data_IF_297359452626
#
_entry.id   IF_297359452626
#
_cell.length_a   1.000
_cell.length_b   1.000
_cell.length_c   1.000
_cell.angle_alpha   90.00
_cell.angle_beta   90.00
_cell.angle_gamma   90.00
#
_symmetry.space_group_name_H-M   'P 1'
#
loop_
_entity.id
_entity.type
_entity.pdbx_description
1 polymer ?
#
# COMPACT_ATOMS: atom_id res chain seq x y z
N UNK A 1 20.46 -45.58 22.63
CA UNK A 1 21.20 -46.46 21.99
C UNK A 1 20.41 -47.19 20.48
N UNK A 2 21.54 -47.57 19.24
CA UNK A 2 21.05 -47.87 17.66
C UNK A 2 21.18 -47.15 16.80
N UNK A 3 22.58 -46.96 16.52
CA UNK A 3 22.74 -46.56 15.12
C UNK A 3 22.49 -47.37 14.28
N UNK A 4 21.99 -46.98 13.09
CA UNK A 4 22.12 -47.24 11.51
C UNK A 4 23.05 -47.13 11.08
N UNK A 5 24.47 -47.61 10.73
CA UNK A 5 25.49 -47.27 10.14
C UNK A 5 25.46 -48.25 8.67
N UNK A 6 25.02 -47.87 7.56
CA UNK A 6 24.99 -48.16 6.33
C UNK A 6 26.17 -47.53 5.49
N UNK A 7 27.15 -49.28 5.81
CA UNK A 7 28.40 -48.78 4.76
C UNK A 7 28.23 -48.56 3.62
N UNK A 8 29.01 -47.35 3.00
CA UNK A 8 29.47 -47.73 1.19
C UNK A 8 31.05 -48.21 1.68
N UNK A 9 31.46 -49.45 0.94
CA UNK A 9 32.73 -49.88 1.22
C UNK A 9 33.37 -49.25 -0.15
N UNK A 10 34.61 -48.31 0.38
CA UNK A 10 35.30 -47.75 -1.03
C UNK A 10 36.24 -48.77 -1.92
N UNK A 11 35.21 -48.59 -2.86
CA UNK A 11 36.63 -49.60 -4.00
C UNK A 11 37.09 -48.40 -4.51
N UNK A 12 38.46 -48.21 -4.58
CA UNK A 12 39.39 -47.22 -5.28
C UNK A 12 39.79 -48.15 -6.70
N UNK A 13 39.00 -47.70 -7.67
CA UNK A 13 39.54 -48.07 -9.11
C UNK A 13 39.53 -46.09 -9.85
N UNK A 14 41.10 -46.60 -10.18
CA UNK A 14 41.09 -45.13 -10.65
C UNK A 14 40.73 -44.27 -12.18
N UNK A 15 39.40 -43.60 -11.49
CA UNK A 15 38.73 -42.59 -12.35
C UNK A 15 38.80 -41.26 -11.73
N UNK A 16 39.49 -40.73 -12.78
CA UNK A 16 39.27 -38.87 -12.73
C UNK A 16 38.21 -38.38 -11.49
N UNK A 17 38.48 -38.42 -10.44
CA UNK A 17 38.17 -37.47 -9.33
C UNK A 17 37.79 -35.97 -9.74
N UNK A 18 36.59 -36.22 -10.76
CA UNK A 18 35.93 -34.89 -11.31
C UNK A 18 35.75 -34.77 -9.49
N UNK A 19 35.95 -33.64 -8.82
CA UNK A 19 35.36 -33.29 -7.64
C UNK A 19 34.04 -32.35 -8.90
N UNK A 20 32.86 -32.75 -8.02
CA UNK A 20 31.68 -32.64 -8.24
C UNK A 20 31.41 -31.31 -8.10
N UNK A 21 32.03 -29.84 -8.18
CA UNK A 21 31.23 -28.92 -7.91
C UNK A 21 29.84 -28.15 -7.78
N UNK A 22 29.65 -28.12 -6.68
CA UNK A 22 28.22 -28.12 -6.63
C UNK A 22 28.22 -26.35 -6.22
N UNK A 23 26.84 -26.16 -5.98
CA UNK A 23 26.34 -24.47 -5.55
C UNK A 23 26.45 -24.36 -4.05
N UNK A 24 26.89 -25.48 -3.50
CA UNK A 24 27.62 -25.24 -2.46
C UNK A 24 29.14 -24.46 -1.70
N UNK A 25 29.95 -24.94 -2.88
CA UNK A 25 31.01 -24.70 -3.26
C UNK A 25 30.91 -23.15 -3.97
N UNK A 26 30.29 -22.51 -3.91
CA UNK A 26 29.62 -21.13 -4.57
C UNK A 26 30.02 -19.97 -3.51
N UNK A 27 30.46 -18.98 -3.04
CA UNK A 27 31.11 -17.85 -2.12
C UNK A 27 30.49 -17.06 -1.66
N UNK A 28 29.98 -17.01 -0.63
CA UNK A 28 28.90 -16.19 -0.11
C UNK A 28 28.73 -14.78 -0.94
N UNK A 29 29.86 -13.98 -0.88
CA UNK A 29 30.00 -12.73 -1.88
C UNK A 29 29.78 -12.90 -3.15
N UNK A 30 29.83 -13.70 -3.92
CA UNK A 30 29.59 -14.34 -5.28
C UNK A 30 28.38 -14.25 -5.52
N UNK A 31 27.57 -14.84 -4.45
CA UNK A 31 25.91 -15.50 -4.40
C UNK A 31 25.42 -14.04 -4.05
N UNK A 32 26.30 -13.03 -3.35
CA UNK A 32 25.46 -11.97 -2.74
C UNK A 32 25.23 -10.99 -3.54
N UNK A 33 26.36 -11.12 -5.17
CA UNK A 33 26.41 -10.41 -5.93
C UNK A 33 25.45 -10.26 -6.80
N UNK A 34 24.61 -11.74 -7.24
CA UNK A 34 23.44 -12.29 -7.66
C UNK A 34 22.77 -11.32 -6.84
N UNK A 35 22.16 -11.75 -5.66
CA UNK A 35 21.18 -11.21 -4.96
C UNK A 35 20.25 -9.88 -5.20
N UNK A 36 22.21 -9.37 -5.21
CA UNK A 36 21.72 -7.66 -5.62
C UNK A 36 20.53 -6.80 -6.53
N UNK A 37 20.41 -8.00 -8.04
CA UNK A 37 19.75 -7.68 -8.93
C UNK A 37 18.72 -8.54 -8.88
N UNK A 38 18.17 -9.10 -7.45
CA UNK A 38 16.72 -9.83 -7.47
C UNK A 38 15.72 -9.03 -6.76
N UNK A 39 14.35 -9.00 -7.19
CA UNK A 39 13.48 -8.95 -5.93
C UNK A 39 13.64 -9.24 -4.33
N UNK A 40 12.92 -8.93 -3.59
CA UNK A 40 13.38 -9.43 -2.12
C UNK A 40 12.33 -11.02 -1.95
N UNK A 41 11.65 -11.04 -3.22
CA UNK A 41 10.17 -12.27 -2.39
C UNK A 41 11.41 -13.44 -3.62
N UNK A 42 12.33 -13.22 -4.46
CA UNK A 42 12.89 -14.40 -5.27
C UNK A 42 14.51 -14.37 -4.17
N UNK A 43 14.65 -13.19 -3.57
CA UNK A 43 16.03 -13.47 -2.40
C UNK A 43 15.47 -14.49 -1.71
N UNK A 44 14.49 -14.62 -1.16
CA UNK A 44 14.15 -15.19 0.03
C UNK A 44 13.45 -16.67 -0.44
N UNK A 45 13.15 -16.57 -1.58
CA UNK A 45 13.26 -18.16 -2.65
C UNK A 45 14.63 -19.03 -2.36
N UNK A 46 15.55 -17.94 -2.92
CA UNK A 46 16.63 -18.58 -2.81
C UNK A 46 17.83 -18.73 -1.77
N UNK A 47 17.44 -18.53 -0.82
CA UNK A 47 18.07 -18.09 0.58
C UNK A 47 17.48 -19.53 1.15
N UNK A 48 16.45 -20.35 0.64
CA UNK A 48 16.16 -21.80 0.99
C UNK A 48 16.97 -23.11 0.19
N UNK A 49 17.55 -22.52 -0.89
CA UNK A 49 18.27 -23.32 -1.31
C UNK A 49 19.84 -24.50 -0.78
N UNK A 50 20.81 -22.76 -0.08
CA UNK A 50 21.50 -24.23 0.65
C UNK A 50 22.32 -22.80 1.31
N UNK A 51 23.53 -23.20 2.22
CA UNK A 51 23.86 -22.39 2.97
C UNK A 51 24.54 -21.36 2.65
N UNK A 52 25.02 -21.28 1.46
CA UNK A 52 26.06 -20.12 1.24
C UNK A 52 24.57 -19.16 0.86
N UNK A 53 23.73 -19.44 0.08
CA UNK A 53 22.19 -18.66 -0.46
C UNK A 53 22.17 -17.87 0.78
N UNK A 54 21.72 -18.52 2.05
CA UNK A 54 21.20 -18.44 3.20
C UNK A 54 21.94 -17.11 3.65
N UNK A 55 23.16 -17.42 4.14
CA UNK A 55 23.86 -16.63 4.60
C UNK A 55 24.02 -15.60 3.67
N UNK A 56 24.02 -15.68 2.31
CA UNK A 56 24.09 -14.05 1.55
C UNK A 56 23.05 -13.35 1.72
N UNK A 57 22.08 -14.29 2.00
CA UNK A 57 20.41 -13.51 1.89
C UNK A 57 20.46 -13.13 3.26
N UNK A 58 21.04 -12.94 4.14
CA UNK A 58 20.68 -12.77 5.32
C UNK A 58 21.72 -11.07 5.75
N UNK A 59 22.72 -11.02 4.69
CA UNK A 59 24.05 -9.94 4.65
C UNK A 59 23.24 -8.46 4.32
N UNK A 60 23.56 -7.34 5.53
CA UNK A 60 22.82 -6.47 5.58
C UNK A 60 22.89 -5.83 3.79
N UNK A 61 24.14 -5.71 3.50
CA UNK A 61 24.50 -4.78 2.01
C UNK A 61 23.26 -5.37 0.86
N UNK A 62 22.88 -6.67 0.79
CA UNK A 62 21.92 -6.78 0.71
C UNK A 62 20.56 -6.06 0.52
N UNK A 63 19.72 -5.92 1.57
CA UNK A 63 19.01 -5.61 1.90
C UNK A 63 19.23 -3.92 2.14
N UNK A 64 20.37 -3.10 2.27
CA UNK A 64 20.85 -2.07 1.81
C UNK A 64 19.65 -1.68 0.91
N UNK A 65 20.11 -2.50 -0.59
CA UNK A 65 19.84 -1.70 -1.67
C UNK A 65 18.55 -1.82 -2.59
N UNK A 66 17.54 -2.69 -1.03
CA UNK A 66 16.36 -2.94 -1.45
C UNK A 66 15.68 -1.37 -0.35
N UNK A 67 16.08 -1.47 0.68
CA UNK A 67 15.16 -0.46 1.24
C UNK A 67 15.25 1.16 0.88
N UNK A 68 13.99 1.56 1.21
CA UNK A 68 13.99 3.27 0.66
C UNK A 68 14.94 4.14 1.24
N UNK A 69 15.70 4.84 0.78
CA UNK A 69 17.03 5.90 1.74
C UNK A 69 16.25 6.37 2.87
N UNK A 70 15.37 6.36 3.07
CA UNK A 70 14.75 7.58 4.42
C UNK A 70 14.15 6.56 5.17
N UNK A 71 14.45 4.98 4.98
CA UNK A 71 13.98 3.86 6.04
C UNK A 71 13.98 4.13 7.54
N UNK A 72 15.01 4.84 7.79
CA UNK A 72 15.03 5.19 9.39
C UNK A 72 14.27 6.25 9.57
N UNK A 73 13.47 6.88 9.40
CA UNK A 73 12.59 7.88 9.47
C UNK A 73 10.95 7.07 9.36
N UNK A 74 11.01 6.23 8.39
CA UNK A 74 9.41 5.37 8.01
C UNK A 74 9.81 4.50 9.49
N UNK A 75 10.97 3.89 10.31
CA UNK A 75 10.87 3.04 11.16
C UNK A 75 10.47 3.64 12.23
N UNK A 76 11.24 5.36 12.52
CA UNK A 76 11.07 5.98 13.51
C UNK A 76 9.38 6.30 13.92
N UNK A 77 9.22 6.53 12.35
CA UNK A 77 7.59 7.18 12.69
C UNK A 77 6.29 5.58 12.43
N UNK A 78 6.93 4.75 12.61
CA UNK A 78 5.83 3.75 12.90
C UNK A 78 6.49 2.70 14.19
N UNK A 79 7.68 2.36 14.76
CA UNK A 79 7.69 2.21 15.77
C UNK A 79 8.48 3.37 16.82
N UNK A 80 8.12 4.71 16.85
CA UNK A 80 7.94 5.58 17.86
C UNK A 80 9.88 6.06 18.10
N UNK A 81 10.39 4.95 17.79
CA UNK A 81 12.05 4.64 18.61
C UNK A 81 12.92 3.79 16.83
N UNK A 82 14.29 4.10 16.58
CA UNK A 82 14.81 3.06 15.54
C UNK A 82 15.33 1.74 16.93
N UNK A 83 14.79 0.42 16.14
CA UNK A 83 15.18 -0.22 16.92
C UNK A 83 17.09 -0.96 16.52
N UNK A 84 17.51 -1.09 17.95
CA UNK A 84 19.26 -1.16 17.94
C UNK A 84 19.86 -2.37 17.73
N UNK A 85 18.92 -3.43 17.29
CA UNK A 85 19.00 -4.79 17.26
C UNK A 85 18.67 -5.37 16.13
N UNK A 86 18.18 -4.65 14.89
CA UNK A 86 17.25 -5.32 13.58
C UNK A 86 18.15 -5.49 12.86
N UNK A 87 18.11 -6.74 12.17
CA UNK A 87 18.75 -6.50 11.01
C UNK A 87 18.01 -5.36 9.37
N UNK A 88 18.53 -5.09 8.91
CA UNK A 88 18.31 -4.49 7.79
C UNK A 88 17.34 -5.32 7.01
N UNK A 89 17.02 -6.76 6.92
CA UNK A 89 15.90 -7.60 6.12
C UNK A 89 15.05 -7.69 7.27
N UNK A 90 15.22 -7.90 8.63
CA UNK A 90 14.11 -7.23 9.70
C UNK A 90 13.28 -5.97 9.58
N UNK A 91 13.96 -5.56 9.34
CA UNK A 91 13.55 -4.15 9.17
C UNK A 91 12.56 -3.54 7.98
N UNK A 92 13.39 -4.77 6.15
CA UNK A 92 12.46 -4.85 5.42
C UNK A 92 11.26 -5.47 5.89
N UNK A 93 11.51 -5.88 6.61
CA UNK A 93 10.23 -7.38 6.71
C UNK A 93 9.08 -7.16 7.39
N UNK A 94 9.33 -5.87 8.80
CA UNK A 94 8.53 -5.28 9.37
C UNK A 94 7.77 -3.80 8.84
N UNK A 95 8.57 -3.17 7.83
CA UNK A 95 7.93 -2.16 6.69
C UNK A 95 7.05 -2.91 5.43
N UNK A 96 7.29 -4.18 4.81
CA UNK A 96 6.07 -4.72 4.41
C UNK A 96 4.90 -4.92 5.32
N UNK A 97 4.74 -5.05 6.35
CA UNK A 97 3.42 -4.87 7.09
C UNK A 97 2.66 -3.82 7.17
N UNK A 98 1.35 -4.00 7.49
CA UNK A 98 0.89 -2.87 7.52
C UNK A 98 0.82 -2.04 8.73
N UNK A 99 1.52 -0.67 8.69
CA UNK A 99 2.27 -0.16 9.78
C UNK A 99 1.00 1.15 10.36
N UNK A 100 0.37 0.91 11.42
CA UNK A 100 -0.57 1.96 11.84
C UNK A 100 0.28 3.13 12.19
N UNK A 101 0.00 4.74 11.72
CA UNK A 101 0.06 5.58 12.47
C UNK A 101 -1.13 6.71 13.01
N UNK A 102 -0.38 7.89 13.36
CA UNK A 102 -1.91 8.91 13.23
C UNK A 102 -2.85 8.94 13.84
N UNK A 103 -2.56 8.26 14.88
CA UNK A 103 -4.33 7.42 16.04
C UNK A 103 -4.52 6.17 15.44
N UNK A 104 -3.80 5.52 14.61
CA UNK A 104 -4.49 4.70 13.31
C UNK A 104 -5.53 4.89 12.40
N UNK A 105 -5.43 6.33 11.75
CA UNK A 105 -5.99 7.30 11.06
C UNK A 105 -5.47 6.74 10.02
N UNK A 106 -3.62 6.49 9.47
CA UNK A 106 -3.24 6.18 8.32
C UNK A 106 -2.43 5.02 8.36
N UNK A 107 -1.87 4.37 7.68
CA UNK A 107 -1.81 3.17 7.32
C UNK A 107 0.12 3.20 6.29
N UNK A 108 0.93 2.49 6.77
CA UNK A 108 1.95 2.43 5.96
C UNK A 108 2.61 1.40 5.86
N UNK A 109 2.88 0.83 4.46
CA UNK A 109 3.70 -0.35 3.97
C UNK A 109 4.31 -0.39 3.00
N UNK A 110 5.96 -1.19 2.57
CA UNK A 110 6.32 -1.54 1.63
C UNK A 110 5.81 -2.37 0.69
N UNK A 111 5.78 -1.93 -0.86
CA UNK A 111 5.40 -3.21 -1.73
C UNK A 111 6.31 -4.08 -1.50
N UNK A 112 6.19 -5.47 -1.07
CA UNK A 112 7.47 -6.32 -1.34
C UNK A 112 8.20 -6.41 -2.12
N UNK A 113 7.63 -6.87 -3.56
CA UNK A 113 8.65 -6.70 -4.25
C UNK A 113 9.41 -5.74 -4.82
N UNK A 114 8.70 -4.58 -4.75
CA UNK A 114 9.22 -3.53 -5.68
C UNK A 114 10.18 -2.42 -4.28
N UNK A 115 10.09 -2.59 -3.32
CA UNK A 115 10.22 -2.11 -2.25
C UNK A 115 9.55 -0.48 -1.93
N UNK A 116 8.71 -0.20 -2.56
CA UNK A 116 8.49 1.10 -2.86
C UNK A 116 7.31 1.17 -1.98
N UNK A 117 7.22 2.59 -1.47
CA UNK A 117 6.23 2.77 -0.29
C UNK A 117 4.88 3.01 -0.51
N UNK A 118 3.91 2.73 0.09
CA UNK A 118 2.41 2.46 0.14
C UNK A 118 1.79 2.86 1.36
N UNK A 119 0.97 4.18 0.97
CA UNK A 119 0.65 4.97 2.14
C UNK A 119 -0.99 5.18 1.98
N UNK A 120 -1.92 4.31 3.17
CA UNK A 120 -3.40 4.49 2.73
C UNK A 120 -3.99 5.51 4.36
N UNK A 121 -5.07 6.38 3.76
CA UNK A 121 -5.77 7.03 4.70
C UNK A 121 -7.38 6.74 4.86
N UNK A 122 -7.50 6.91 6.60
CA UNK A 122 -9.18 6.73 6.64
C UNK A 122 -9.99 7.74 6.43
N UNK A 123 -11.18 7.73 5.88
CA UNK A 123 -11.86 8.86 5.95
C UNK A 123 -12.25 9.58 7.20
N UNK A 124 -11.44 9.35 8.46
CA UNK A 124 -11.61 9.67 9.72
C UNK A 124 -10.29 10.59 9.75
N UNK A 125 -9.26 10.83 8.92
CA UNK A 125 -8.16 11.74 8.86
C UNK A 125 -8.59 12.77 7.86
N UNK A 126 -10.03 12.74 7.08
CA UNK A 126 -10.28 13.26 5.84
C UNK A 126 -11.51 14.58 6.41
N UNK A 127 -11.77 15.48 5.69
CA UNK A 127 -12.08 16.69 6.29
C UNK A 127 -13.01 16.38 5.12
N UNK A 128 -14.64 16.06 5.51
CA UNK A 128 -15.76 15.94 4.57
C UNK A 128 -16.84 16.73 4.98
N UNK A 129 -17.18 17.13 3.81
CA UNK A 129 -18.29 18.24 3.97
C UNK A 129 -20.00 17.73 5.00
N UNK A 130 -20.27 17.67 6.10
CA UNK A 130 -21.06 17.94 6.74
C UNK A 130 -21.06 16.17 7.33
N UNK A 131 -19.64 15.97 7.56
CA UNK A 131 -19.11 13.99 8.13
C UNK A 131 -20.33 14.16 9.58
N UNK A 132 -20.25 15.08 10.42
CA UNK A 132 -21.18 15.01 11.73
C UNK A 132 -22.79 15.11 11.36
N UNK A 133 -23.17 15.09 10.24
CA UNK A 133 -24.61 14.95 10.27
C UNK A 133 -24.89 13.87 9.76
N UNK A 134 -25.45 13.04 11.44
CA UNK A 134 -26.03 11.59 10.61
C UNK A 134 -27.22 11.80 9.92
N UNK A 135 -28.00 12.76 9.08
CA UNK A 135 -28.74 13.01 8.26
C UNK A 135 -28.42 12.18 7.52
N UNK A 136 -27.24 12.51 7.22
CA UNK A 136 -26.34 12.65 5.52
C UNK A 136 -25.32 11.83 5.45
N UNK A 137 -24.53 11.41 6.88
CA UNK A 137 -23.74 10.50 6.68
C UNK A 137 -23.91 9.63 8.00
N UNK A 138 -22.64 8.74 8.00
CA UNK A 138 -23.09 7.14 8.52
C UNK A 138 -21.99 6.55 8.58
N UNK A 139 -21.34 6.11 10.18
CA UNK A 139 -19.66 5.45 9.83
C UNK A 139 -20.06 3.97 9.81
N UNK A 140 -20.28 3.28 9.04
CA UNK A 140 -20.26 1.90 9.05
C UNK A 140 -19.07 1.02 9.06
N UNK A 141 -19.07 -0.48 10.19
CA UNK A 141 -18.07 -1.34 10.33
C UNK A 141 -17.74 -2.20 9.35
N UNK A 142 -16.39 -2.02 8.97
CA UNK A 142 -16.63 -3.43 7.64
C UNK A 142 -15.08 -4.13 8.11
N UNK A 143 -15.05 -5.01 7.09
CA UNK A 143 -13.61 -5.56 7.00
C UNK A 143 -13.02 -5.82 6.11
N UNK A 144 -13.84 -4.94 5.31
CA UNK A 144 -13.57 -4.34 3.49
C UNK A 144 -12.62 -3.28 3.36
N UNK A 145 -12.29 -2.33 4.72
CA UNK A 145 -11.51 -1.65 4.88
C UNK A 145 -10.53 -1.77 6.09
N UNK A 146 -8.96 -1.80 5.62
CA UNK A 146 -7.63 -1.66 6.85
C UNK A 146 -8.64 -0.83 8.11
N UNK A 147 -8.93 -0.08 7.75
CA UNK A 147 -9.02 0.58 9.07
C UNK A 147 -10.74 0.33 9.33
N UNK A 148 -11.30 -0.77 9.04
CA UNK A 148 -12.66 -1.28 9.98
C UNK A 148 -13.37 -0.59 10.50
N UNK A 149 -13.42 0.50 9.28
CA UNK A 149 -14.32 1.18 8.89
C UNK A 149 -14.76 2.19 8.06
N UNK A 150 -15.61 2.82 7.42
CA UNK A 150 -15.88 3.70 6.51
C UNK A 150 -17.05 4.82 6.33
N UNK A 151 -16.70 5.64 5.96
CA UNK A 151 -17.75 7.05 6.06
C UNK A 151 -18.76 6.34 4.64
N UNK A 152 -19.85 6.20 4.94
CA UNK A 152 -21.47 5.78 4.15
C UNK A 152 -22.32 7.04 3.91
N UNK A 153 -22.08 7.69 2.78
CA UNK A 153 -23.25 9.02 2.36
C UNK A 153 -24.49 8.26 2.01
N UNK A 154 -25.46 8.50 2.69
CA UNK A 154 -26.77 8.38 2.37
C UNK A 154 -27.39 9.18 1.01
N UNK A 155 -27.72 10.50 1.22
CA UNK A 155 -28.24 10.65 0.44
C UNK A 155 -27.85 12.63 0.66
N UNK A 156 -26.77 13.25 -0.58
CA UNK A 156 -26.83 14.81 -0.24
C UNK A 156 -26.47 15.14 -1.91
N UNK A 157 -26.52 16.24 -2.29
CA UNK A 157 -26.78 16.95 -3.80
C UNK A 157 -25.26 17.14 -4.22
N UNK A 158 -23.98 17.57 -3.38
CA UNK A 158 -22.92 17.66 -2.90
C UNK A 158 -21.97 17.98 -1.90
N UNK A 159 -20.99 17.49 -1.83
CA UNK A 159 -20.26 17.00 -0.51
C UNK A 159 -18.35 17.50 -1.49
N UNK A 160 -17.55 18.12 -0.35
CA UNK A 160 -16.56 17.90 -0.70
C UNK A 160 -15.42 17.09 0.30
N UNK A 161 -14.05 16.43 0.14
CA UNK A 161 -13.36 15.48 0.59
C UNK A 161 -11.74 16.28 0.78
N UNK A 162 -11.44 17.18 1.53
CA UNK A 162 -10.06 17.32 1.87
C UNK A 162 -9.39 16.41 2.31
N UNK A 163 -8.31 15.89 2.63
CA UNK A 163 -7.42 15.07 2.34
C UNK A 163 -5.66 16.05 2.35
N UNK A 164 -5.00 15.86 3.20
CA UNK A 164 -4.08 16.29 3.48
C UNK A 164 -2.76 15.51 4.13
N UNK A 165 -1.73 15.37 3.66
CA UNK A 165 -1.10 14.04 4.00
C UNK A 165 0.67 14.95 4.03
N UNK A 166 1.00 15.10 5.11
CA UNK A 166 2.21 15.64 5.44
C UNK A 166 3.23 14.69 5.57
N UNK A 167 4.13 13.74 4.94
CA UNK A 167 4.94 13.04 4.97
C UNK A 167 6.75 13.08 4.03
N UNK A 168 7.26 12.29 4.58
CA UNK A 168 8.73 12.56 3.53
C UNK A 168 8.68 11.04 2.90
N UNK A 169 8.13 11.35 1.99
CA UNK A 169 8.48 10.11 0.55
C UNK A 169 9.51 10.30 0.39
N UNK A 170 10.36 8.89 -0.02
CA UNK A 170 11.59 8.53 -1.16
C UNK A 170 11.45 9.52 -2.20
N UNK A 171 12.31 9.51 -2.70
CA UNK A 171 12.43 10.12 -4.13
C UNK A 171 11.94 9.39 -5.11
N UNK A 172 10.77 9.65 -5.93
CA UNK A 172 10.24 8.64 -7.00
C UNK A 172 8.72 9.16 -7.34
N UNK A 173 7.88 8.57 -8.46
CA UNK A 173 6.78 9.24 -8.95
C UNK A 173 5.48 8.29 -8.07
N UNK A 174 4.68 8.88 -8.10
CA UNK A 174 3.49 8.62 -6.76
C UNK A 174 2.36 8.72 -7.45
N UNK A 175 1.64 7.48 -7.57
CA UNK A 175 0.26 8.24 -7.72
C UNK A 175 -1.00 7.93 -6.73
N UNK A 176 -2.22 8.95 -6.52
CA UNK A 176 -2.94 9.27 -5.37
C UNK A 176 -4.43 8.27 -6.54
N UNK A 177 -4.85 7.62 -5.41
CA UNK A 177 -6.25 7.30 -6.08
C UNK A 177 -6.86 7.47 -5.02
N UNK A 178 -8.64 7.31 -5.29
CA UNK A 178 -9.77 7.42 -3.46
C UNK A 178 -10.39 6.20 -3.98
N UNK A 179 -10.31 5.47 -2.57
CA UNK A 179 -10.88 4.18 -2.88
C UNK A 179 -12.73 4.49 -2.35
N UNK A 180 -13.51 4.25 -3.49
CA UNK A 180 -14.93 4.70 -3.21
C UNK A 180 -15.94 3.38 -3.68
N UNK A 181 -16.81 3.24 -3.16
CA UNK A 181 -17.79 2.18 -3.66
C UNK A 181 -19.04 3.21 -3.68
N UNK A 182 -19.83 2.57 -4.83
CA UNK A 182 -21.51 3.09 -4.88
C UNK A 182 -22.52 1.97 -3.90
N UNK A 183 -23.34 1.94 -3.52
CA UNK A 183 -24.35 1.30 -2.76
C UNK A 183 -23.88 1.01 -1.50
N UNK A 184 -24.54 0.27 -0.70
CA UNK A 184 -24.14 -0.24 0.56
C UNK A 184 -24.27 -1.66 0.64
N UNK A 185 -22.87 -1.76 1.17
CA UNK A 185 -22.26 -3.32 1.45
C UNK A 185 -23.25 -3.70 2.46
N UNK A 186 -24.00 -5.26 2.28
CA UNK A 186 -23.58 -6.13 3.33
C UNK A 186 -23.37 -7.28 3.49
N UNK A 187 -23.28 -8.06 4.87
CA UNK A 187 -23.58 -9.42 4.64
C UNK A 187 -24.98 -10.02 5.12
N UNK A 188 -24.96 -11.28 4.22
CA UNK A 188 -26.49 -12.11 4.14
C UNK A 188 -26.06 -13.39 3.77
N UNK A 189 -26.45 -14.55 4.67
CA UNK A 189 -25.99 -15.90 4.75
C UNK A 189 -24.18 -16.01 4.33
N UNK A 190 -23.62 -15.06 5.17
CA UNK A 190 -21.83 -15.01 5.14
C UNK A 190 -21.48 -14.45 3.51
N UNK A 191 -22.86 -14.72 2.81
CA UNK A 191 -22.24 -13.67 1.05
C UNK A 191 -22.33 -12.41 1.08
N UNK A 192 -21.49 -11.39 0.84
CA UNK A 192 -21.17 -10.03 0.32
C UNK A 192 -22.60 -10.22 -0.37
N UNK A 193 -23.21 -8.98 -0.16
CA UNK A 193 -24.18 -8.72 -0.92
C UNK A 193 -24.24 -6.48 -1.13
N UNK A 194 -24.61 -6.42 -1.90
CA UNK A 194 -24.56 -4.88 -2.40
C UNK A 194 -26.30 -4.23 -2.55
N UNK A 195 -27.00 -3.66 -1.81
CA UNK A 195 -27.93 -2.65 -1.98
C UNK A 195 -27.70 -1.84 -2.73
N UNK A 196 -28.18 -1.45 -3.87
CA UNK A 196 -28.16 -0.43 -4.97
C UNK A 196 -29.14 0.40 -5.00
N UNK A 197 -30.56 0.73 -3.79
CA UNK A 197 -31.76 0.94 -4.48
C UNK A 197 -31.43 2.27 -3.95
N UNK A 198 -30.77 3.55 -3.15
CA UNK A 198 -30.34 4.52 -3.50
C UNK A 198 -28.96 5.14 -4.04
N UNK A 199 -28.69 4.15 -4.85
CA UNK A 199 -27.54 4.96 -5.96
C UNK A 199 -28.06 5.54 -7.35
N UNK A 200 -27.94 6.59 -7.14
CA UNK A 200 -28.82 7.84 -8.29
C UNK A 200 -27.90 9.15 -8.60
N UNK A 201 -27.77 9.27 -10.07
CA UNK A 201 -27.13 10.30 -10.15
C UNK A 201 -25.55 10.68 -10.29
N UNK A 202 -24.78 9.58 -9.86
CA UNK A 202 -23.48 9.32 -10.19
C UNK A 202 -22.84 8.66 -11.45
N UNK A 203 -23.70 8.72 -11.85
CA UNK A 203 -23.54 8.07 -13.56
C UNK A 203 -24.09 9.50 -14.16
N UNK A 204 -24.42 10.24 -13.75
CA UNK A 204 -25.19 12.12 -14.92
C UNK A 204 -23.87 13.02 -15.10
N UNK A 205 -22.88 13.14 -13.57
CA UNK A 205 -21.48 13.95 -13.94
C UNK A 205 -20.87 13.28 -13.68
N UNK A 206 -19.43 13.55 -13.85
CA UNK A 206 -18.00 12.87 -13.79
C UNK A 206 -18.01 13.61 -12.19
N UNK A 207 -17.27 12.57 -11.22
CA UNK A 207 -17.09 13.45 -9.81
C UNK A 207 -15.50 14.01 -10.39
N UNK A 208 -14.62 15.11 -10.13
CA UNK A 208 -13.63 15.56 -9.82
C UNK A 208 -12.73 15.32 -8.60
N UNK A 209 -11.40 15.26 -9.17
CA UNK A 209 -10.84 15.10 -8.32
C UNK A 209 -9.41 16.35 -8.60
N UNK A 210 -9.17 16.33 -7.64
CA UNK A 210 -7.68 17.46 -7.60
C UNK A 210 -6.43 16.71 -6.87
N UNK A 211 -5.05 17.12 -7.05
CA UNK A 211 -4.21 17.06 -6.91
C UNK A 211 -3.19 18.40 -6.51
N UNK A 212 -2.65 18.78 -5.27
CA UNK A 212 -1.85 19.98 -5.33
C UNK A 212 -0.66 19.36 -4.46
N UNK A 213 0.35 19.64 -4.62
CA UNK A 213 1.61 19.64 -3.81
C UNK A 213 2.08 20.39 -2.98
N UNK A 214 3.61 20.78 -2.37
CA UNK A 214 3.57 22.10 -1.71
C UNK A 214 4.62 22.62 -2.63
N UNK A 215 5.24 22.20 -3.13
CA UNK A 215 6.10 22.13 -4.46
C UNK A 215 5.33 22.86 -5.59
N UNK A 216 4.27 22.78 -5.79
CA UNK A 216 3.61 23.30 -7.19
C UNK A 216 3.28 22.56 -7.63
N UNK A 217 3.07 21.73 -7.86
CA UNK A 217 3.07 19.78 -8.44
C UNK A 217 1.05 20.22 -8.41
N UNK A 218 0.40 20.37 -9.73
CA UNK A 218 -1.24 20.31 -9.70
C UNK A 218 -1.42 18.77 -10.50
N UNK A 219 -2.40 18.01 -10.29
CA UNK A 219 -3.21 17.26 -11.39
C UNK A 219 -4.97 17.45 -10.96
N UNK A 220 -5.63 17.26 -12.34
CA UNK A 220 -6.89 17.18 -12.14
C UNK A 220 -7.62 15.87 -12.67
N UNK A 221 -8.39 15.26 -12.35
CA UNK A 221 -9.12 14.51 -13.24
C UNK A 221 -10.28 14.17 -13.03
N UNK A 222 -11.28 13.01 -13.81
CA UNK A 222 -12.47 12.92 -13.60
C UNK A 222 -12.72 11.41 -14.09
N UNK A 223 -13.90 10.78 -13.04
CA UNK A 223 -14.31 9.94 -13.53
C UNK A 223 -15.79 10.00 -12.85
N UNK A 224 -16.69 8.94 -13.86
CA UNK A 224 -18.27 8.63 -13.49
C UNK A 224 -18.06 7.33 -12.66
N UNK A 225 -18.75 7.28 -11.61
CA UNK A 225 -19.02 6.32 -10.64
C UNK A 225 -20.26 5.45 -11.45
N UNK A 226 -19.98 4.42 -11.98
CA UNK A 226 -21.35 3.37 -12.50
C UNK A 226 -21.32 2.13 -12.02
N UNK A 227 -20.63 1.16 -11.40
CA UNK A 227 -20.64 0.32 -11.16
C UNK A 227 -20.84 0.22 -9.42
N UNK A 228 -21.89 -0.36 -9.03
CA UNK A 228 -22.55 -0.37 -7.59
C UNK A 228 -21.82 -1.92 -7.10
N UNK A 229 -21.62 -1.63 -5.88
CA UNK A 229 -21.41 -3.00 -5.38
C UNK A 229 -19.79 -3.30 -5.48
N UNK A 230 -19.07 -2.54 -5.99
CA UNK A 230 -17.16 -2.48 -6.22
C UNK A 230 -16.99 -1.85 -5.91
N UNK A 231 -15.77 -1.84 -4.78
CA UNK A 231 -14.50 -0.84 -4.88
C UNK A 231 -14.08 -1.08 -5.98
N UNK A 232 -14.22 0.68 -6.25
CA UNK A 232 -13.33 1.33 -7.50
C UNK A 232 -11.93 2.21 -6.64
N UNK A 233 -10.69 2.14 -7.71
CA UNK A 233 -10.14 3.28 -7.43
C UNK A 233 -9.68 3.91 -8.29
N UNK A 234 -10.36 5.20 -8.05
CA UNK A 234 -10.66 6.58 -8.71
C UNK A 234 -9.28 7.39 -8.66
N UNK A 235 -8.63 6.73 -10.13
CA UNK A 235 -7.46 7.43 -10.48
C UNK A 235 -7.43 9.57 -10.19
N UNK A 236 -6.45 9.54 -9.24
CA UNK A 236 -6.32 11.20 -8.83
C UNK A 236 -5.07 12.20 -9.95
N UNK A 237 -4.22 11.58 -10.05
CA UNK A 237 -2.56 12.44 -10.75
C UNK A 237 -1.47 11.28 -10.05
N UNK A 238 -0.55 12.00 -10.79
CA UNK A 238 0.90 11.59 -10.49
C UNK A 238 1.38 12.79 -9.83
N UNK A 239 2.55 12.81 -9.18
CA UNK A 239 3.47 13.78 -8.42
C UNK A 239 4.61 13.10 -8.16
N UNK A 240 5.72 13.80 -8.56
CA UNK A 240 6.97 13.28 -8.32
C UNK A 240 7.57 14.28 -6.87
N UNK A 241 8.63 13.11 -6.08
CA UNK A 241 9.22 13.67 -5.21
C UNK A 241 10.88 13.78 -5.57
N UNK A 242 11.18 14.89 -5.60
CA UNK A 242 12.39 14.96 -6.24
C UNK A 242 13.49 15.30 -4.76
N UNK A 243 12.95 15.70 -3.25
CA UNK A 243 13.83 15.88 -2.24
C UNK A 243 13.36 14.88 -1.26
N UNK A 244 13.83 13.43 -0.68
CA UNK A 244 13.77 12.41 -0.13
C UNK A 244 13.48 13.47 1.81
N UNK A 245 14.14 14.21 1.84
CA UNK A 245 14.26 14.71 3.21
C UNK A 245 13.25 16.17 3.37
N UNK A 246 12.35 16.58 2.73
CA UNK A 246 11.11 17.23 2.70
C UNK A 246 10.12 16.71 3.11
N UNK A 247 9.47 17.24 4.22
CA UNK A 247 7.89 16.37 4.23
C UNK A 247 7.20 17.16 3.25
N UNK A 248 6.55 16.11 2.39
CA UNK A 248 5.72 16.77 1.04
C UNK A 248 4.32 16.50 1.56
N UNK A 249 3.67 17.74 1.42
CA UNK A 249 2.55 18.28 1.70
C UNK A 249 1.40 17.94 0.45
N UNK A 250 0.63 17.00 0.33
CA UNK A 250 -0.55 16.47 -0.56
C UNK A 250 -1.74 16.95 -0.17
N UNK A 251 -1.98 17.96 -0.93
CA UNK A 251 -4.03 18.38 -0.46
C UNK A 251 -4.45 18.42 -1.51
N UNK A 252 -5.75 18.06 -0.96
CA UNK A 252 -6.64 18.70 -1.61
C UNK A 252 -7.51 18.19 -2.81
N UNK A 253 -8.76 17.21 -2.63
CA UNK A 253 -9.82 16.21 -3.40
C UNK A 253 -10.72 16.74 -3.35
N UNK A 254 -11.49 17.36 -4.32
CA UNK A 254 -12.61 17.48 -4.22
C UNK A 254 -13.78 17.16 -4.88
N UNK A 255 -14.46 16.12 -4.65
CA UNK A 255 -15.71 15.29 -5.13
C UNK A 255 -16.86 15.95 -5.15
N UNK A 256 -17.25 16.66 -6.27
CA UNK A 256 -18.58 17.04 -6.15
C UNK A 256 -19.58 16.12 -7.06
N UNK A 257 -20.98 16.08 -6.43
CA UNK A 257 -22.10 15.59 -7.46
C UNK A 257 -21.98 16.98 -7.71
N UNK A 258 -22.85 17.32 -8.75
CA UNK A 258 -23.24 18.62 -9.73
C UNK A 258 -25.18 17.95 -9.74
N UNK A 259 -25.93 18.49 -8.98
CA UNK A 259 -27.12 18.92 -8.74
C UNK A 259 -27.45 19.11 -10.37
N UNK A 260 -28.36 18.71 -10.80
CA UNK A 260 -29.16 19.64 -11.64
C UNK A 260 -30.15 20.36 -11.09
N UNK A 261 -29.83 21.81 -11.84
CA UNK A 261 -30.47 23.02 -11.33
C UNK A 261 -31.80 22.84 -10.55
N UNK A 262 -31.65 23.83 -9.88
CA UNK A 262 -32.42 24.33 -8.75
C UNK A 262 -33.97 23.92 -9.32
N UNK A 263 -34.78 23.37 -9.09
CA UNK A 263 -36.51 23.46 -9.53
C UNK A 263 -36.41 24.83 -10.01
N UNK A 264 -36.94 25.52 -10.89
CA UNK A 264 -37.70 26.94 -11.09
C UNK A 264 -38.66 26.55 -10.14
N UNK A 265 -39.14 27.15 -9.19
CA UNK A 265 -40.22 27.79 -8.49
C UNK A 265 -40.90 27.80 -9.83
N UNK A 266 -41.91 27.71 -10.40
CA UNK A 266 -42.76 27.83 -11.10
C UNK A 266 -43.59 28.80 -9.88
N UNK A 267 -43.60 29.80 -10.03
CA UNK A 267 -43.98 31.16 -9.41
C UNK A 267 -45.76 30.64 -9.99
N UNK A 268 -46.54 30.77 -8.84
CA UNK A 268 -48.07 31.35 -9.14
C UNK A 268 -48.17 32.32 -10.27
N UNK A 269 -49.20 31.84 -11.52
CA UNK A 269 -50.40 32.79 -11.91
C UNK A 269 -51.02 31.59 -13.06
#
# INVERSE_FOLDING_TARGET
MGAGVSVFLSDNDGRDSHVKTGLDDIPESCVASILLYLDPPQICKLARLNRAFRGAASADFVWDSKLPSNYRYLIEKVCGQVPVNLSKKEIYARLCQPNPFDGGTRELWLDMSTGRICLSISSKALSITGIDDRRYWKRIPTEESRFRSVAYLQQIWWFEVDGQVEFQFPAGTYSLFFRLQLGRASKRFGRRVCNPEHVHGWDIKPVRFQLSTSDGQHALSQCYLGEPGNWGHCYVGDFVVENPNAPTKVAKCRAYRVGAGSPLRKGNQ
#
